data_IF_266764135005
#
_entry.id   IF_266764135005
#
_cell.length_a   1.000
_cell.length_b   1.000
_cell.length_c   1.000
_cell.angle_alpha   90.00
_cell.angle_beta   90.00
_cell.angle_gamma   90.00
#
_symmetry.space_group_name_H-M   'P 1'
#
loop_
_entity.id
_entity.type
_entity.pdbx_description
1 polymer ?
#
# COMPACT_ATOMS: atom_id res chain seq x y z
N UNK A 1 11.93 27.95 -14.19
CA UNK A 1 12.28 27.90 -12.76
C UNK A 1 11.84 26.32 -12.50
N UNK A 2 12.99 25.81 -12.03
CA UNK A 2 12.50 24.29 -11.90
C UNK A 2 11.12 23.70 -10.59
N UNK A 3 10.48 23.04 -11.28
CA UNK A 3 8.93 22.66 -10.76
C UNK A 3 9.25 21.62 -9.96
N UNK A 4 9.54 21.45 -8.57
CA UNK A 4 9.35 20.59 -7.51
C UNK A 4 7.91 20.26 -7.18
N UNK A 5 7.72 18.85 -7.39
CA UNK A 5 6.39 18.26 -6.19
C UNK A 5 6.87 17.79 -5.21
N UNK A 6 6.19 17.41 -4.15
CA UNK A 6 6.28 16.78 -3.09
C UNK A 6 4.83 15.81 -2.89
N UNK A 7 5.27 14.28 -2.85
CA UNK A 7 4.20 13.02 -3.09
C UNK A 7 4.43 12.47 -1.47
N UNK A 8 3.33 12.32 -0.48
CA UNK A 8 3.20 11.86 0.27
C UNK A 8 2.48 10.84 0.50
N UNK A 9 3.25 9.57 1.27
CA UNK A 9 1.83 8.31 1.10
C UNK A 9 1.15 8.83 3.17
N UNK A 10 0.01 7.97 3.26
CA UNK A 10 -0.74 8.69 4.25
C UNK A 10 0.31 8.30 5.68
N UNK A 11 0.94 7.06 5.73
CA UNK A 11 1.60 6.86 6.67
C UNK A 11 3.03 7.30 6.94
N UNK A 12 2.88 8.10 6.39
CA UNK A 12 4.16 9.67 6.58
C UNK A 12 3.64 10.18 7.63
N UNK A 13 4.20 11.39 8.59
CA UNK A 13 4.02 11.95 9.84
C UNK A 13 3.09 12.80 9.31
N UNK A 14 2.36 13.28 10.03
CA UNK A 14 1.18 14.80 10.00
C UNK A 14 2.11 15.80 9.12
N UNK A 15 3.20 16.00 9.66
CA UNK A 15 3.82 17.40 9.22
C UNK A 15 4.57 17.26 7.84
N UNK A 16 4.87 15.91 7.38
CA UNK A 16 5.33 15.86 5.93
C UNK A 16 3.97 15.82 5.13
N UNK A 17 3.00 15.08 5.52
CA UNK A 17 1.77 14.93 5.05
C UNK A 17 1.20 16.62 4.39
N UNK A 18 1.60 17.99 5.47
CA UNK A 18 1.31 19.02 5.49
C UNK A 18 2.14 19.53 4.56
N UNK A 19 3.31 19.17 4.00
CA UNK A 19 4.60 19.78 3.36
C UNK A 19 4.35 19.20 1.84
N UNK A 20 3.20 18.12 1.54
CA UNK A 20 3.30 17.75 0.19
C UNK A 20 2.23 18.64 -0.17
N UNK A 21 2.07 18.10 -1.70
CA UNK A 21 1.57 18.61 -2.96
C UNK A 21 0.55 17.67 -2.93
N UNK A 22 0.35 16.71 -2.98
CA UNK A 22 -0.10 15.57 -2.56
C UNK A 22 -0.38 14.16 -2.09
N UNK A 23 -1.44 14.11 -1.13
CA UNK A 23 -1.11 12.93 0.08
C UNK A 23 -2.28 12.06 -0.41
N UNK A 24 -1.81 10.85 -0.54
CA UNK A 24 -2.38 9.66 -0.89
C UNK A 24 -1.98 8.10 -0.69
N UNK A 25 -2.92 6.81 -1.11
CA UNK A 25 -2.38 5.98 -1.17
C UNK A 25 -1.89 5.62 -2.28
N UNK A 26 -0.98 4.01 -2.65
CA UNK A 26 -0.42 3.77 -4.19
C UNK A 26 -0.76 3.78 -5.04
N UNK A 27 -2.25 3.49 -5.26
CA UNK A 27 -3.27 4.06 -6.86
C UNK A 27 -2.86 5.68 -6.96
N UNK A 28 -3.11 6.00 -5.62
CA UNK A 28 -3.61 7.83 -5.83
C UNK A 28 -2.38 8.58 -6.54
N UNK A 29 -1.05 8.05 -5.70
CA UNK A 29 0.18 8.95 -5.64
C UNK A 29 0.94 8.29 -7.16
N UNK A 30 0.67 7.09 -7.34
CA UNK A 30 1.22 6.38 -9.05
C UNK A 30 0.24 7.41 -9.87
N UNK A 31 -1.15 7.93 -10.07
CA UNK A 31 -1.93 8.54 -11.10
C UNK A 31 -1.16 9.87 -11.21
N UNK A 32 -1.36 10.78 -9.84
CA UNK A 32 -0.58 11.82 -9.70
C UNK A 32 0.75 11.69 -10.23
N UNK A 33 1.60 10.73 -10.26
CA UNK A 33 3.10 11.12 -10.34
C UNK A 33 3.73 10.30 -12.20
N UNK A 34 2.57 9.81 -12.81
CA UNK A 34 2.28 9.95 -14.47
C UNK A 34 1.94 11.35 -14.91
N UNK A 35 1.32 11.90 -13.91
CA UNK A 35 0.42 12.84 -14.91
C UNK A 35 1.22 14.39 -14.31
N UNK A 36 2.27 14.05 -13.61
CA UNK A 36 2.68 15.21 -13.16
C UNK A 36 3.76 16.06 -13.87
N UNK A 37 3.87 17.50 -14.47
CA UNK A 37 4.47 17.93 -15.05
C UNK A 37 5.11 18.33 -14.27
N UNK A 38 6.68 17.88 -13.42
CA UNK A 38 7.79 18.18 -12.45
C UNK A 38 8.98 18.06 -13.05
N UNK A 39 10.20 18.69 -12.87
CA UNK A 39 11.24 18.32 -13.54
C UNK A 39 11.57 17.65 -11.97
N UNK A 40 11.65 17.80 -10.74
CA UNK A 40 11.58 16.99 -9.43
C UNK A 40 10.60 16.53 -9.03
N UNK A 41 10.34 15.34 -8.75
CA UNK A 41 9.90 15.17 -7.75
C UNK A 41 10.15 13.74 -6.23
N UNK A 42 9.79 14.87 -5.28
CA UNK A 42 9.91 14.30 -3.95
C UNK A 42 8.96 13.23 -3.73
N UNK A 43 9.57 12.33 -3.50
CA UNK A 43 8.57 10.96 -2.60
C UNK A 43 8.47 10.60 -0.95
N UNK A 44 7.69 11.52 -0.47
CA UNK A 44 7.60 11.02 1.00
C UNK A 44 7.23 9.62 1.10
N UNK A 45 7.70 8.45 0.93
CA UNK A 45 7.24 7.52 1.31
C UNK A 45 8.50 6.62 1.18
N UNK A 46 8.03 4.67 0.74
CA UNK A 46 9.15 4.28 0.53
C UNK A 46 9.60 3.81 -1.15
N UNK A 47 11.07 3.62 -0.97
CA UNK A 47 11.55 3.06 -2.01
C UNK A 47 11.12 2.60 -3.59
N UNK A 48 10.17 1.46 -3.21
CA UNK A 48 9.42 1.02 -4.91
C UNK A 48 7.92 1.84 -5.56
N UNK A 49 7.79 2.83 -4.19
CA UNK A 49 7.18 4.23 -4.98
C UNK A 49 7.38 5.22 -5.43
N UNK A 50 8.53 5.44 -4.82
CA UNK A 50 9.65 6.24 -5.61
C UNK A 50 10.00 5.76 -7.14
N UNK A 51 10.54 4.37 -7.28
CA UNK A 51 10.82 3.64 -8.05
C UNK A 51 9.49 3.68 -9.38
N UNK A 52 8.43 3.19 -8.64
CA UNK A 52 7.12 3.43 -9.59
C UNK A 52 6.96 4.77 -9.93
N UNK A 53 7.32 5.54 -9.50
CA UNK A 53 6.95 7.15 -9.89
C UNK A 53 8.02 7.49 -11.29
N UNK A 54 9.20 7.09 -11.25
CA UNK A 54 10.16 7.31 -11.76
C UNK A 54 10.23 6.27 -13.26
N UNK A 55 9.23 5.14 -13.15
CA UNK A 55 9.07 4.30 -14.52
C UNK A 55 7.87 5.20 -14.99
N UNK A 56 7.24 5.49 -14.07
CA UNK A 56 5.82 6.38 -14.72
C UNK A 56 6.16 7.87 -15.80
N UNK A 57 7.15 8.52 -15.07
CA UNK A 57 7.69 9.80 -15.29
C UNK A 57 9.65 9.89 -15.18
N UNK A 58 9.78 8.98 -16.31
CA UNK A 58 10.80 8.77 -16.57
C UNK A 58 12.10 10.26 -17.15
N UNK A 59 11.35 10.85 -16.78
CA UNK A 59 12.00 12.16 -17.83
C UNK A 59 12.38 12.96 -16.70
N UNK A 60 11.37 13.07 -15.02
CA UNK A 60 11.81 13.88 -14.30
C UNK A 60 12.88 13.45 -13.12
N UNK A 61 13.67 14.28 -11.93
CA UNK A 61 14.18 13.35 -11.11
C UNK A 61 13.39 12.98 -9.81
N UNK A 62 13.78 11.86 -9.69
CA UNK A 62 12.90 11.36 -8.87
C UNK A 62 13.59 10.95 -7.57
N UNK A 63 13.64 11.89 -6.52
CA UNK A 63 13.47 12.05 -5.21
C UNK A 63 13.76 11.34 -4.02
N UNK A 64 14.04 10.26 -3.23
CA UNK A 64 13.55 9.33 -1.93
C UNK A 64 14.42 10.44 -1.01
N UNK A 65 14.04 10.26 -0.02
CA UNK A 65 14.45 11.39 1.30
C UNK A 65 15.59 10.91 1.80
N UNK A 66 15.12 9.96 1.91
CA UNK A 66 15.93 8.67 2.92
C UNK A 66 16.54 7.44 2.39
N UNK A 67 17.51 6.97 2.19
CA UNK A 67 17.79 6.07 1.33
C UNK A 67 17.60 4.55 2.24
N UNK A 68 17.35 4.30 3.40
CA UNK A 68 16.69 3.16 4.81
C UNK A 68 15.19 3.33 4.01
N UNK A 69 14.56 3.93 3.45
CA UNK A 69 13.50 3.92 3.49
C UNK A 69 12.51 2.76 2.01
N UNK A 70 13.14 1.59 3.49
CA UNK A 70 11.95 0.67 2.04
C UNK A 70 11.28 -0.41 2.56
N UNK A 71 10.49 -1.73 2.16
CA UNK A 71 9.61 -2.27 2.77
C UNK A 71 9.71 -3.75 3.18
N UNK A 72 9.35 -4.04 4.14
CA UNK A 72 9.50 -5.71 4.27
C UNK A 72 9.15 -6.25 3.40
N UNK A 73 8.05 -6.23 2.52
CA UNK A 73 7.75 -7.39 1.15
C UNK A 73 8.86 -7.40 0.31
N UNK A 74 9.30 -5.71 0.03
CA UNK A 74 10.37 -6.02 -0.78
C UNK A 74 11.69 -7.16 -0.34
N UNK A 75 12.32 -6.28 1.18
CA UNK A 75 13.28 -7.10 1.85
C UNK A 75 13.40 -8.57 1.74
N UNK A 76 11.88 -9.17 2.12
CA UNK A 76 11.65 -10.54 2.53
C UNK A 76 12.14 -11.08 0.74
N UNK A 77 11.28 -10.84 0.03
CA UNK A 77 11.57 -11.05 -1.83
C UNK A 77 13.08 -11.20 -2.14
N UNK A 78 13.56 -12.52 -2.37
CA UNK A 78 15.00 -12.57 -3.15
C UNK A 78 14.43 -12.66 -5.11
N UNK A 79 14.30 -11.83 -5.58
CA UNK A 79 13.92 -11.93 -7.16
C UNK A 79 14.04 -13.14 -7.95
N UNK A 80 15.51 -13.58 -7.52
CA UNK A 80 16.14 -14.62 -8.73
C UNK A 80 14.78 -15.58 -8.08
N UNK A 81 14.53 -16.09 -6.30
CA UNK A 81 13.81 -17.27 -6.19
C UNK A 81 12.24 -17.02 -6.53
N UNK A 82 11.83 -15.80 -6.73
CA UNK A 82 10.42 -15.38 -7.32
C UNK A 82 10.37 -15.60 -8.75
N UNK A 83 11.05 -15.66 -9.58
CA UNK A 83 11.49 -16.00 -11.33
C UNK A 83 11.81 -17.20 -11.24
N UNK A 84 12.51 -17.91 -10.35
CA UNK A 84 12.45 -20.20 -10.15
C UNK A 84 10.93 -20.48 -9.81
N UNK A 85 10.35 -19.40 -8.68
CA UNK A 85 8.83 -20.16 -8.26
C UNK A 85 7.93 -19.47 -9.24
N UNK A 86 7.91 -18.32 -9.95
CA UNK A 86 6.99 -17.98 -11.31
C UNK A 86 7.61 -19.22 -12.65
N UNK A 87 8.27 -19.84 -12.74
CA UNK A 87 8.26 -20.95 -14.07
C UNK A 87 7.82 -22.66 -13.33
N UNK A 88 7.50 -22.62 -11.85
CA UNK A 88 6.88 -23.52 -11.40
C UNK A 88 5.23 -23.28 -11.87
N UNK A 89 4.85 -22.33 -12.66
CA UNK A 89 3.62 -21.59 -12.74
C UNK A 89 3.62 -21.27 -14.09
N UNK A 90 3.71 -22.31 -15.21
CA UNK A 90 3.93 -21.43 -16.79
C UNK A 90 2.40 -20.99 -17.37
N UNK A 91 1.54 -21.50 -16.79
CA UNK A 91 0.13 -21.36 -17.56
C UNK A 91 -0.71 -20.46 -16.38
N UNK A 92 -0.30 -19.54 -15.57
CA UNK A 92 -0.42 -18.51 -14.43
C UNK A 92 -0.30 -17.43 -15.07
N UNK A 93 -1.23 -16.82 -14.58
CA UNK A 93 -0.79 -15.03 -14.66
C UNK A 93 -0.41 -14.68 -13.73
N UNK A 94 0.79 -14.27 -13.65
CA UNK A 94 1.38 -13.33 -12.67
C UNK A 94 0.65 -12.48 -11.61
N UNK A 95 0.20 -12.04 -10.71
CA UNK A 95 -0.08 -10.62 -10.11
C UNK A 95 0.90 -10.23 -9.11
N UNK A 96 0.91 -8.95 -8.83
CA UNK A 96 1.77 -8.97 -8.08
C UNK A 96 1.39 -7.54 -7.34
N UNK A 97 1.10 -7.41 -5.90
CA UNK A 97 1.26 -6.42 -5.39
C UNK A 97 1.98 -5.01 -5.38
N UNK A 98 1.44 -3.68 -5.31
CA UNK A 98 2.65 -2.94 -5.65
C UNK A 98 3.72 -2.92 -5.20
N UNK A 99 3.99 -3.24 -3.75
CA UNK A 99 4.61 -3.50 -2.58
C UNK A 99 5.86 -4.13 -3.09
N UNK A 100 6.46 -4.04 -3.96
CA UNK A 100 7.71 -4.48 -4.92
C UNK A 100 8.61 -3.82 -5.62
N UNK A 101 10.04 -4.02 -5.78
CA UNK A 101 11.20 -3.71 -6.28
C UNK A 101 10.51 -3.29 -8.24
N UNK A 102 11.12 -2.74 -8.57
CA UNK A 102 11.06 -2.56 -9.95
C UNK A 102 11.75 -4.14 -11.02
N UNK A 103 12.43 -4.68 -10.69
CA UNK A 103 12.76 -6.21 -10.84
C UNK A 103 11.58 -6.96 -10.30
N UNK A 104 11.14 -7.04 -9.13
CA UNK A 104 10.05 -7.83 -9.16
C UNK A 104 8.78 -7.63 -10.24
N UNK A 105 8.45 -6.75 -10.63
CA UNK A 105 7.56 -5.50 -11.23
C UNK A 105 7.82 -6.34 -12.42
N UNK A 106 9.02 -6.24 -12.75
CA UNK A 106 9.34 -6.49 -14.26
C UNK A 106 8.96 -8.07 -14.87
N UNK A 107 9.04 -8.93 -13.30
CA UNK A 107 8.81 -10.40 -13.85
C UNK A 107 7.07 -10.49 -13.93
N UNK A 108 6.34 -9.60 -13.30
CA UNK A 108 4.85 -9.48 -13.28
C UNK A 108 3.97 -9.75 -14.71
N UNK A 109 2.84 -10.16 -14.61
CA UNK A 109 1.93 -9.51 -16.05
C UNK A 109 1.22 -8.36 -15.48
N UNK A 110 0.85 -8.14 -14.19
CA UNK A 110 -0.21 -6.90 -13.84
C UNK A 110 0.36 -6.72 -12.26
N UNK A 111 0.62 -5.20 -12.26
CA UNK A 111 0.39 -4.76 -11.08
C UNK A 111 -0.92 -4.50 -10.32
N UNK A 112 -1.27 -4.67 -9.05
CA UNK A 112 -2.22 -4.22 -8.24
C UNK A 112 -2.41 -3.35 -6.95
N UNK A 113 -3.08 -2.60 -6.45
CA UNK A 113 -3.38 -2.03 -5.01
C UNK A 113 -4.10 -2.70 -3.88
N UNK A 114 -4.27 -2.64 -2.95
CA UNK A 114 -5.41 -2.96 -2.35
C UNK A 114 -6.34 -2.11 -2.27
N UNK A 115 -6.69 -1.61 -3.34
CA UNK A 115 -7.64 -0.54 -3.99
C UNK A 115 -8.28 -1.07 -5.26
N UNK A 116 -7.65 -2.27 -5.94
CA UNK A 116 -7.93 -2.80 -7.23
C UNK A 116 -7.83 -4.08 -7.32
N UNK A 117 -7.06 -4.61 -6.31
CA UNK A 117 -7.00 -6.05 -6.69
C UNK A 117 -7.95 -7.07 -6.50
N UNK A 118 -9.47 -6.86 -5.90
CA UNK A 118 -10.50 -7.76 -6.14
C UNK A 118 -11.08 -7.35 -7.15
N UNK A 119 -11.09 -6.29 -7.98
CA UNK A 119 -11.50 -6.21 -9.83
C UNK A 119 -10.61 -6.62 -10.49
N UNK A 120 -9.69 -6.60 -10.26
CA UNK A 120 -8.46 -6.78 -11.72
C UNK A 120 -8.23 -8.45 -11.30
N UNK A 121 -7.97 -9.02 -9.99
CA UNK A 121 -8.10 -10.72 -9.78
C UNK A 121 -9.73 -11.39 -9.80
N UNK A 122 -11.02 -10.36 -9.77
CA UNK A 122 -12.35 -11.22 -10.69
C UNK A 122 -12.46 -11.16 -11.79
N UNK A 123 -11.58 -10.11 -12.32
CA UNK A 123 -11.53 -9.73 -13.99
C UNK A 123 -10.46 -10.95 -14.57
N UNK A 124 -9.50 -11.28 -14.08
CA UNK A 124 -8.67 -12.70 -14.44
C UNK A 124 -9.65 -13.96 -14.59
N UNK A 125 -10.21 -14.03 -13.32
CA UNK A 125 -10.80 -15.35 -13.15
C UNK A 125 -12.01 -15.59 -14.08
N UNK A 126 -12.79 -14.59 -14.45
CA UNK A 126 -13.81 -14.00 -15.44
C UNK A 126 -13.34 -14.54 -16.83
N UNK A 127 -11.94 -14.51 -17.20
CA UNK A 127 -11.39 -14.58 -18.23
C UNK A 127 -10.67 -16.26 -18.33
N UNK A 128 -11.52 -16.82 -17.25
CA UNK A 128 -11.12 -18.05 -17.35
C UNK A 128 -9.55 -18.40 -16.46
N UNK A 129 -8.82 -17.31 -16.19
CA UNK A 129 -7.37 -17.12 -15.84
C UNK A 129 -6.63 -18.04 -14.83
N UNK A 130 -5.89 -18.78 -14.56
CA UNK A 130 -5.02 -19.42 -13.48
C UNK A 130 -4.49 -17.97 -13.24
N UNK A 131 -4.30 -17.69 -11.56
CA UNK A 131 -3.74 -16.90 -11.25
C UNK A 131 -2.56 -17.06 -10.16
N UNK A 132 -1.38 -16.81 -10.01
CA UNK A 132 -0.45 -16.63 -8.94
C UNK A 132 -0.09 -15.35 -8.36
N UNK A 133 -0.34 -15.24 -7.15
CA UNK A 133 -0.25 -13.92 -6.10
C UNK A 133 1.15 -13.51 -5.56
N UNK A 134 1.90 -12.32 -5.30
CA UNK A 134 3.34 -12.09 -4.96
C UNK A 134 2.95 -11.00 -4.76
N UNK A 135 4.02 -10.21 -3.83
CA UNK A 135 4.59 -10.25 -2.55
C UNK A 135 3.81 -11.34 -1.29
N UNK A 136 2.67 -10.37 -0.92
CA UNK A 136 1.99 -10.67 0.19
C UNK A 136 1.53 -11.41 0.46
N UNK A 137 1.43 -12.65 1.23
CA UNK A 137 0.96 -14.17 1.93
C UNK A 137 -0.56 -13.78 2.48
N UNK A 138 -0.67 -12.79 3.35
CA UNK A 138 -1.93 -12.20 3.97
C UNK A 138 -3.16 -11.42 2.76
N UNK A 139 -2.39 -10.67 2.46
CA UNK A 139 -3.32 -10.42 1.23
C UNK A 139 -4.18 -11.69 0.45
N UNK A 140 -3.49 -12.42 -0.30
CA UNK A 140 -3.45 -13.30 -1.03
C UNK A 140 -4.39 -13.94 -0.76
N UNK A 141 -4.25 -14.41 0.90
CA UNK A 141 -5.07 -15.73 1.84
C UNK A 141 -6.16 -14.89 1.90
N UNK A 142 -5.99 -13.78 1.96
CA UNK A 142 -7.71 -12.95 2.13
C UNK A 142 -8.61 -13.32 0.23
N UNK A 143 -8.32 -13.21 -0.22
CA UNK A 143 -8.33 -13.30 -1.43
C UNK A 143 -9.20 -14.40 -2.13
N UNK A 144 -7.62 -15.52 -1.82
CA UNK A 144 -8.64 -16.66 -1.97
C UNK A 144 -9.70 -17.69 -0.60
N UNK A 145 -9.50 -16.42 0.55
CA UNK A 145 -10.82 -17.38 1.68
C UNK A 145 -11.94 -16.15 0.88
N UNK A 146 -11.98 -14.80 0.96
CA UNK A 146 -13.26 -14.08 0.09
C UNK A 146 -14.13 -14.52 -0.38
N UNK A 147 -12.97 -15.32 -1.80
CA UNK A 147 -14.15 -15.14 -3.04
C UNK A 147 -13.77 -16.92 -3.54
N UNK A 148 -12.89 -17.60 -2.70
CA UNK A 148 -13.28 -19.25 -3.10
C UNK A 148 -11.98 -19.46 -4.03
N UNK A 149 -10.91 -19.11 -4.14
CA UNK A 149 -9.82 -19.05 -5.58
C UNK A 149 -8.84 -19.89 -4.76
N UNK A 150 -8.28 -20.37 -5.43
CA UNK A 150 -7.22 -21.09 -5.29
C UNK A 150 -5.60 -20.51 -5.81
N UNK A 151 -5.16 -19.36 -5.50
CA UNK A 151 -3.93 -18.96 -5.88
C UNK A 151 -2.46 -19.21 -5.46
N UNK A 152 -1.66 -19.99 -6.15
CA UNK A 152 -0.56 -19.83 -5.07
C UNK A 152 -0.04 -18.90 -4.81
N UNK A 153 0.36 -18.70 -3.75
CA UNK A 153 0.59 -17.61 -2.84
C UNK A 153 2.37 -17.38 -2.55
N UNK A 154 2.90 -16.22 -2.93
CA UNK A 154 4.42 -15.97 -2.63
C UNK A 154 3.92 -16.25 -0.43
N UNK A 155 5.23 -15.98 -0.20
CA UNK A 155 5.45 -16.13 1.35
C UNK A 155 5.87 -15.00 1.82
N UNK A 156 6.35 -13.64 1.25
CA UNK A 156 6.24 -12.27 2.29
C UNK A 156 5.13 -11.39 3.26
N UNK A 157 5.10 -11.26 4.35
CA UNK A 157 4.52 -10.59 5.00
C UNK A 157 4.49 -8.56 4.98
N UNK A 158 3.84 -8.01 5.21
CA UNK A 158 3.75 -6.95 5.78
C UNK A 158 4.62 -7.05 7.11
N UNK A 159 5.48 -6.60 7.81
CA UNK A 159 6.25 -6.56 8.86
C UNK A 159 5.34 -5.62 10.32
N UNK A 160 4.55 -4.61 9.56
CA UNK A 160 3.40 -3.98 10.04
C UNK A 160 2.56 -4.89 10.42
N UNK A 161 1.49 -4.84 9.45
CA UNK A 161 0.02 -6.15 9.40
C UNK A 161 0.31 -6.89 10.15
N UNK A 162 1.01 -7.60 10.03
CA UNK A 162 1.31 -9.18 10.23
C UNK A 162 1.28 -9.19 11.99
N UNK A 163 1.87 -8.12 12.39
CA UNK A 163 1.71 -7.89 13.85
C UNK A 163 0.18 -7.94 14.63
N UNK A 164 -0.86 -7.55 14.24
CA UNK A 164 -1.89 -7.71 14.23
C UNK A 164 -2.54 -8.84 14.86
N UNK A 165 -3.03 -8.67 16.29
CA UNK A 165 -3.52 -9.85 16.85
C UNK A 165 -5.00 -10.49 17.52
N UNK A 166 -5.47 -11.47 16.98
CA UNK A 166 -6.81 -11.82 16.66
C UNK A 166 -7.37 -11.93 18.47
N UNK A 167 -6.43 -12.34 19.24
CA UNK A 167 -6.60 -12.56 21.25
C UNK A 167 -6.66 -11.28 21.46
N UNK A 168 -5.69 -10.50 21.04
CA UNK A 168 -5.58 -8.90 21.88
C UNK A 168 -6.70 -7.98 21.23
N UNK A 169 -7.24 -8.16 19.67
CA UNK A 169 -8.39 -7.53 19.65
C UNK A 169 -9.49 -8.00 19.81
N UNK A 170 -9.49 -9.20 20.37
CA UNK A 170 -11.39 -9.64 21.31
C UNK A 170 -10.86 -9.34 22.58
N UNK A 171 -9.81 -9.03 23.54
CA UNK A 171 -9.76 -8.61 24.90
C UNK A 171 -10.48 -6.89 24.54
N UNK A 172 -9.89 -6.47 23.30
CA UNK A 172 -10.00 -5.11 22.99
C UNK A 172 -11.51 -4.73 22.85
N UNK A 173 -12.18 -5.21 21.64
CA UNK A 173 -13.55 -5.60 21.56
C UNK A 173 -14.38 -5.33 22.72
N UNK A 174 -14.14 -6.46 23.89
CA UNK A 174 -14.86 -6.89 24.72
C UNK A 174 -14.66 -5.80 26.10
N UNK A 175 -13.72 -5.04 25.82
CA UNK A 175 -13.61 -3.95 26.99
C UNK A 175 -14.20 -2.64 26.59
N UNK A 176 -15.29 -2.62 25.67
CA UNK A 176 -15.74 -1.47 25.19
C UNK A 176 -17.28 -1.48 25.72
N UNK A 177 -17.88 -0.82 26.34
CA UNK A 177 -18.88 -0.50 27.04
C UNK A 177 -20.10 0.36 25.62
N UNK A 178 -20.54 -1.01 24.73
CA UNK A 178 -21.05 -0.16 23.62
C UNK A 178 -21.06 -1.15 22.40
N UNK A 179 -21.61 -0.24 21.06
CA UNK A 179 -20.90 -0.46 19.74
C UNK A 179 -19.53 -0.53 19.68
N UNK A 180 -18.69 -1.40 18.78
CA UNK A 180 -17.48 -1.52 18.40
C UNK A 180 -17.54 -2.09 17.14
N UNK A 181 -16.21 -1.71 16.36
CA UNK A 181 -16.42 -1.74 14.85
C UNK A 181 -14.85 -2.33 14.36
N UNK A 182 -14.58 -2.73 13.86
CA UNK A 182 -13.14 -2.82 13.32
C UNK A 182 -13.31 -2.68 11.49
N UNK A 183 -12.42 -1.69 10.83
CA UNK A 183 -12.00 -1.59 9.67
C UNK A 183 -10.70 -2.13 9.49
N UNK A 184 -10.21 -2.87 8.65
CA UNK A 184 -8.72 -3.19 8.31
C UNK A 184 -8.10 -3.40 6.37
N UNK A 185 -6.77 -3.38 6.85
CA UNK A 185 -5.78 -3.74 5.61
C UNK A 185 -6.03 -4.83 5.23
N UNK A 186 -5.92 -5.31 4.09
CA UNK A 186 -5.90 -6.99 3.86
C UNK A 186 -4.74 -7.27 3.35
N UNK A 187 -3.73 -6.13 4.19
CA UNK A 187 -2.29 -7.08 4.47
C UNK A 187 -2.24 -7.98 5.88
N UNK A 188 -3.20 -7.64 6.63
CA UNK A 188 -3.38 -7.88 7.99
C UNK A 188 -3.94 -9.29 7.89
N UNK A 189 -3.15 -10.53 9.10
CA UNK A 189 -3.73 -11.98 9.12
C UNK A 189 -4.93 -12.23 9.33
N UNK A 190 -5.41 -13.18 8.88
CA UNK A 190 -6.67 -13.56 7.99
C UNK A 190 -7.67 -13.85 9.15
N UNK A 191 -6.92 -14.04 10.85
CA UNK A 191 -8.29 -14.21 11.46
C UNK A 191 -8.81 -12.97 11.72
N UNK A 192 -7.31 -11.72 11.93
CA UNK A 192 -8.09 -10.79 11.99
C UNK A 192 -9.07 -10.01 10.69
N UNK A 193 -8.93 -9.64 9.77
CA UNK A 193 -9.83 -10.11 8.53
C UNK A 193 -11.37 -10.91 8.76
N UNK A 194 -11.46 -11.87 9.13
CA UNK A 194 -12.64 -12.41 9.43
C UNK A 194 -13.60 -11.85 10.23
N UNK A 195 -13.20 -10.89 11.54
CA UNK A 195 -13.76 -10.11 12.32
C UNK A 195 -13.88 -8.65 11.76
N UNK A 196 -13.61 -8.28 10.64
CA UNK A 196 -13.49 -6.90 10.84
C UNK A 196 -14.56 -6.49 9.76
N UNK A 197 -15.55 -5.63 10.40
CA UNK A 197 -16.51 -5.24 9.46
C UNK A 197 -16.60 -4.69 7.98
N UNK A 198 -15.22 -4.43 7.84
CA UNK A 198 -14.59 -3.74 6.72
C UNK A 198 -13.20 -4.25 6.37
N UNK A 199 -12.65 -4.35 5.36
CA UNK A 199 -11.75 -4.91 4.60
C UNK A 199 -11.38 -3.98 3.69
N UNK A 200 -10.39 -3.35 3.16
CA UNK A 200 -10.23 -2.48 2.29
C UNK A 200 -8.95 -1.24 2.25
N UNK A 201 -8.67 -0.91 1.06
CA UNK A 201 -7.53 0.13 1.00
C UNK A 201 -7.37 1.28 2.25
N UNK A 202 -6.26 1.79 2.43
CA UNK A 202 -6.08 2.99 2.81
C UNK A 202 -7.00 4.09 2.62
N UNK A 203 -7.33 4.58 1.39
CA UNK A 203 -8.17 5.53 1.11
C UNK A 203 -9.68 4.66 0.83
N UNK A 204 -9.84 3.31 1.24
CA UNK A 204 -11.07 2.53 1.05
C UNK A 204 -11.56 2.84 2.98
N UNK A 205 -10.28 2.53 3.74
CA UNK A 205 -10.65 2.75 5.15
C UNK A 205 -11.17 4.51 5.53
N UNK A 206 -10.44 5.15 4.67
CA UNK A 206 -10.93 6.56 5.02
C UNK A 206 -12.29 7.02 4.48
N UNK A 207 -12.17 6.43 3.52
CA UNK A 207 -13.38 6.69 3.19
C UNK A 207 -14.72 6.03 3.64
N UNK A 208 -14.58 4.92 4.14
CA UNK A 208 -15.89 4.08 5.48
C UNK A 208 -16.23 5.00 6.51
N UNK A 209 -14.98 5.73 7.22
CA UNK A 209 -15.18 6.81 8.11
C UNK A 209 -15.80 7.63 7.36
N UNK A 210 -15.15 8.45 6.92
CA UNK A 210 -15.97 9.52 6.46
C UNK A 210 -17.49 9.65 5.97
N UNK A 211 -17.82 8.14 5.66
CA UNK A 211 -19.46 7.67 5.33
C UNK A 211 -20.60 7.00 6.30
N UNK A 212 -19.74 6.67 7.26
CA UNK A 212 -20.52 6.23 9.09
C UNK A 212 -21.15 6.81 9.12
N UNK A 213 -22.39 6.26 9.52
CA UNK A 213 -23.58 7.17 9.66
C UNK A 213 -23.71 6.39 11.11
N UNK A 214 -23.00 5.89 11.79
CA UNK A 214 -23.75 4.90 13.33
C UNK A 214 -23.30 5.88 14.41
N UNK A 215 -23.40 5.43 14.82
CA UNK A 215 -23.32 6.52 16.65
C UNK A 215 -21.79 7.01 17.08
N UNK A 216 -21.97 8.59 17.08
CA UNK A 216 -20.53 8.73 17.41
C UNK A 216 -20.11 8.32 18.90
N UNK A 217 -20.44 7.50 19.82
CA UNK A 217 -20.01 7.11 20.95
C UNK A 217 -19.55 5.32 20.57
N UNK A 218 -19.59 4.92 19.08
CA UNK A 218 -19.26 3.81 19.02
C UNK A 218 -17.69 3.80 18.57
N UNK A 219 -16.80 2.75 19.19
CA UNK A 219 -15.37 2.66 19.12
C UNK A 219 -14.96 1.73 17.80
N UNK A 220 -14.17 2.30 17.16
CA UNK A 220 -14.28 1.79 16.17
C UNK A 220 -12.71 1.39 15.57
N UNK A 221 -11.91 0.39 15.61
CA UNK A 221 -10.62 -0.19 15.97
C UNK A 221 -10.02 -0.20 14.43
N UNK A 222 -8.88 0.23 13.73
CA UNK A 222 -8.53 0.67 12.62
C UNK A 222 -7.45 -0.11 12.57
N UNK A 223 -7.02 -1.68 11.91
CA UNK A 223 -5.96 -2.53 11.94
C UNK A 223 -5.25 -2.08 10.62
N UNK A 224 -4.62 -1.01 10.71
CA UNK A 224 -3.32 -0.59 9.68
C UNK A 224 -2.37 -0.10 10.47
N UNK A 225 -1.64 0.79 9.30
CA UNK A 225 -0.78 1.55 10.09
C UNK A 225 -1.05 2.79 10.58
N UNK A 226 -0.54 3.44 11.47
CA UNK A 226 -0.86 4.33 12.55
C UNK A 226 -1.20 6.18 11.80
N UNK A 227 -0.15 5.93 10.86
CA UNK A 227 -0.27 7.34 10.46
C UNK A 227 -1.48 7.63 9.66
N UNK A 228 -2.63 6.98 9.37
CA UNK A 228 -3.72 7.50 8.55
C UNK A 228 -4.46 7.83 9.96
N UNK A 229 -4.45 7.29 11.15
CA UNK A 229 -5.52 7.80 11.72
C UNK A 229 -5.32 9.31 11.67
N UNK A 230 -4.04 10.26 11.80
CA UNK A 230 -4.20 11.80 11.51
C UNK A 230 -5.26 12.12 10.34
N UNK A 231 -5.32 11.31 9.18
CA UNK A 231 -6.38 11.74 8.25
C UNK A 231 -7.95 11.44 8.70
N UNK A 232 -8.14 10.29 9.23
CA UNK A 232 -9.62 9.77 9.57
C UNK A 232 -10.13 10.74 10.97
N UNK A 233 -9.29 11.13 11.73
CA UNK A 233 -9.30 12.16 12.70
C UNK A 233 -9.87 13.45 12.41
N UNK A 234 -8.78 13.92 11.51
CA UNK A 234 -9.27 15.55 10.16
C UNK A 234 -10.87 15.68 9.87
N UNK A 235 -10.48 14.16 9.21
CA UNK A 235 -12.05 14.03 8.37
C UNK A 235 -13.20 13.81 9.50
N UNK A 236 -13.26 13.20 10.30
CA UNK A 236 -14.34 12.99 11.81
C UNK A 236 -13.79 12.21 13.03
N UNK A 237 -13.37 14.15 13.45
CA UNK A 237 -12.77 14.51 14.74
C UNK A 237 -13.71 14.14 15.95
N UNK A 238 -15.38 13.97 15.56
CA UNK A 238 -16.45 13.26 16.24
C UNK A 238 -16.38 11.75 16.92
N UNK A 239 -15.42 11.21 15.75
CA UNK A 239 -15.46 9.42 16.22
C UNK A 239 -14.43 9.20 17.13
N UNK A 240 -14.37 8.14 18.14
CA UNK A 240 -13.39 7.18 18.82
C UNK A 240 -12.77 6.31 18.13
N UNK A 241 -11.85 6.81 17.33
CA UNK A 241 -11.02 5.95 16.65
C UNK A 241 -9.88 5.55 17.42
N UNK A 242 -9.56 4.20 17.23
CA UNK A 242 -8.74 3.44 18.16
C UNK A 242 -7.67 2.75 17.32
N UNK A 243 -6.23 2.86 17.15
CA UNK A 243 -5.30 1.98 16.47
C UNK A 243 -5.52 0.48 17.25
N UNK A 244 -6.26 -0.24 16.01
CA UNK A 244 -6.18 -1.87 16.67
C UNK A 244 -4.92 -2.53 17.46
N UNK A 245 -5.18 -3.39 18.57
CA UNK A 245 -3.68 -3.92 19.29
C UNK A 245 -2.71 -4.78 18.37
N UNK A 246 -1.79 -4.39 18.53
CA UNK A 246 -0.91 -5.41 18.20
C UNK A 246 -0.97 -6.38 19.75
N UNK A 247 0.98 -7.20 19.82
CA UNK A 247 0.70 -8.11 21.14
C UNK A 247 1.00 -7.09 22.17
N UNK A 248 0.29 -7.45 23.20
CA UNK A 248 0.44 -7.04 24.58
C UNK A 248 1.05 -5.98 24.81
N UNK A 249 0.98 -4.72 24.98
CA UNK A 249 1.46 -3.77 26.12
C UNK A 249 2.05 -2.89 24.95
N UNK A 250 2.23 -3.05 23.45
CA UNK A 250 2.15 -1.54 22.57
C UNK A 250 1.49 -1.44 21.76
N UNK A 251 0.60 -0.65 21.56
CA UNK A 251 -0.22 -0.43 20.84
C UNK A 251 0.26 0.81 19.44
N UNK A 252 1.71 1.27 19.20
CA UNK A 252 2.34 1.67 17.82
C UNK A 252 2.73 0.63 16.91
N UNK A 253 1.49 1.07 15.83
CA UNK A 253 1.65 0.19 14.85
C UNK A 253 2.25 0.97 13.77
N UNK A 254 3.40 1.56 14.09
CA UNK A 254 4.40 2.46 12.87
C UNK A 254 4.86 1.98 11.89
N UNK A 255 4.79 2.00 10.69
CA UNK A 255 6.23 1.61 9.75
C UNK A 255 7.15 2.28 9.99
N UNK A 256 8.02 1.37 10.17
CA UNK A 256 9.92 2.31 10.68
C UNK A 256 10.74 2.99 9.53
N UNK A 257 9.77 2.19 8.45
CA UNK A 257 10.83 2.92 7.03
C UNK A 257 10.10 4.11 6.42
N UNK A 258 8.31 4.33 6.61
CA UNK A 258 7.60 5.57 6.58
C UNK A 258 8.46 6.69 7.17
N UNK A 259 8.65 6.63 8.65
CA UNK A 259 9.10 7.48 9.47
C UNK A 259 10.71 7.80 9.58
N UNK A 260 11.54 7.31 8.60
CA UNK A 260 12.73 7.53 8.03
C UNK A 260 12.14 8.72 7.25
N UNK A 261 11.10 9.22 6.86
CA UNK A 261 10.82 10.79 5.90
C UNK A 261 10.29 11.68 7.15
N UNK A 262 11.54 12.05 7.16
CA UNK A 262 11.93 13.09 8.49
C UNK A 262 11.28 14.83 7.66
N UNK A 263 11.01 15.72 8.37
CA UNK A 263 10.92 17.13 7.76
C UNK A 263 12.09 17.69 6.98
N UNK A 264 13.25 17.29 7.86
CA UNK A 264 14.65 17.74 7.60
C UNK A 264 14.85 17.03 5.97
N UNK A 265 15.00 15.72 6.42
CA UNK A 265 14.90 15.04 5.24
C UNK A 265 14.29 15.03 3.55
N UNK A 266 12.70 15.68 4.37
CA UNK A 266 12.33 15.97 2.98
C UNK A 266 12.64 17.26 2.38
N UNK A 267 12.63 18.52 3.11
CA UNK A 267 12.95 19.59 2.92
C UNK A 267 14.55 19.73 2.04
N UNK A 268 15.51 19.14 2.39
CA UNK A 268 16.85 18.44 1.51
C UNK A 268 16.27 18.12 0.14
N UNK A 269 15.47 17.10 0.09
CA UNK A 269 15.45 16.18 -0.90
C UNK A 269 14.78 17.35 -1.68
N UNK A 270 13.68 18.52 -1.28
CA UNK A 270 13.15 19.07 -2.38
C UNK A 270 14.18 20.65 -2.66
N UNK A 271 15.27 20.57 -2.22
CA UNK A 271 16.60 21.56 -2.22
C UNK A 271 17.73 20.41 -3.39
N UNK A 272 16.81 19.43 -3.98
CA UNK A 272 17.77 18.39 -4.83
C UNK A 272 18.90 17.31 -3.76
N UNK A 273 18.66 17.25 -2.17
CA UNK A 273 19.25 16.35 -1.94
C UNK A 273 19.18 15.28 -1.63
N UNK A 274 19.48 14.15 -1.15
CA UNK A 274 18.69 12.70 -1.28
C UNK A 274 19.01 11.79 -2.40
N UNK A 275 18.41 10.36 -1.77
CA UNK A 275 18.65 9.48 -2.86
C UNK A 275 17.94 9.73 -4.23
N UNK A 276 18.51 9.75 -5.13
CA UNK A 276 17.74 9.63 -6.64
C UNK A 276 17.77 8.41 -6.91
N UNK A 277 16.62 8.32 -7.87
CA UNK A 277 16.36 7.20 -8.44
C UNK A 277 16.79 6.55 -9.83
N UNK A 278 18.11 6.72 -10.10
CA UNK A 278 18.99 7.06 -11.39
C UNK A 278 20.10 5.65 -11.91
N UNK A 279 19.16 4.44 -10.68
CA UNK A 279 19.62 2.88 -10.90
C UNK A 279 19.40 2.31 -12.02
N UNK A 280 17.86 2.66 -12.25
CA UNK A 280 16.69 1.48 -13.02
C UNK A 280 17.47 1.88 -14.45
N UNK A 281 17.68 0.40 -15.15
CA UNK A 281 17.99 0.69 -16.38
C UNK A 281 16.77 1.35 -17.31
N UNK A 282 16.63 1.61 -18.82
CA UNK A 282 15.53 1.75 -19.82
C UNK A 282 14.68 0.29 -19.71
N UNK A 283 16.03 -0.40 -20.03
CA UNK A 283 15.23 -1.90 -20.04
C UNK A 283 14.39 -2.41 -18.71
N UNK A 284 14.98 -2.31 -17.66
CA UNK A 284 14.18 -2.65 -16.61
C UNK A 284 12.88 -1.52 -16.10
N UNK A 285 12.76 -0.21 -16.27
CA UNK A 285 11.90 0.63 -16.46
C UNK A 285 10.52 0.31 -17.84
N UNK A 286 11.06 -0.60 -19.00
CA UNK A 286 9.96 -0.39 -19.76
C UNK A 286 9.20 -2.25 -19.70
N UNK A 287 10.12 -2.86 -18.97
CA UNK A 287 9.34 -3.78 -18.33
C UNK A 287 8.51 -4.11 -17.45
N UNK A 288 8.72 -3.11 -16.19
CA UNK A 288 8.13 -2.61 -14.91
C UNK A 288 6.77 -2.21 -15.67
N UNK A 289 6.96 -0.77 -16.68
CA UNK A 289 5.62 -0.08 -16.72
C UNK A 289 4.80 -0.67 -17.39
N UNK A 290 4.99 -1.88 -18.37
CA UNK A 290 3.97 -2.59 -19.09
C UNK A 290 2.54 -2.70 -17.92
N UNK A 291 2.83 -4.00 -16.92
CA UNK A 291 2.18 -4.53 -16.16
C UNK A 291 1.74 -3.31 -15.05
N UNK A 292 2.03 -2.26 -14.66
CA UNK A 292 1.79 -1.18 -13.74
C UNK A 292 0.82 0.06 -14.95
N UNK A 293 0.89 -0.08 -16.18
CA UNK A 293 -0.02 0.77 -16.83
C UNK A 293 -1.49 -0.49 -17.59
N UNK A 294 -1.66 -1.74 -17.31
CA UNK A 294 -2.30 -2.59 -17.16
C UNK A 294 -3.61 -2.20 -16.22
N UNK A 295 -2.76 -2.23 -14.95
CA UNK A 295 -3.83 -1.64 -13.76
C UNK A 295 -3.99 -0.70 -13.33
N UNK A 296 -3.26 0.53 -14.07
CA UNK A 296 -3.85 2.27 -14.23
C UNK A 296 -5.13 2.32 -15.20
N UNK A 297 -4.83 2.03 -16.48
CA UNK A 297 -5.88 1.72 -17.14
C UNK A 297 -6.92 0.96 -16.86
N UNK A 298 -6.93 -0.39 -16.45
CA UNK A 298 -7.81 -1.05 -15.87
C UNK A 298 -8.71 -0.20 -14.45
N UNK A 299 -8.12 0.30 -14.24
CA UNK A 299 -9.18 0.74 -12.69
C UNK A 299 -9.06 2.57 -13.41
N UNK A 300 -8.58 3.29 -14.47
CA UNK A 300 -9.21 4.15 -14.77
C UNK A 300 -10.80 4.48 -15.70
N UNK A 301 -11.23 2.82 -16.34
CA UNK A 301 -12.25 2.33 -16.69
C UNK A 301 -13.24 2.10 -16.00
N UNK A 302 -13.13 1.56 -14.69
CA UNK A 302 -14.12 1.09 -13.52
C UNK A 302 -14.23 2.33 -12.30
N UNK A 303 -13.21 3.29 -12.37
CA UNK A 303 -13.40 4.33 -11.70
C UNK A 303 -14.98 5.23 -11.82
N UNK A 304 -15.30 5.37 -13.34
CA UNK A 304 -16.61 5.81 -14.13
C UNK A 304 -18.17 5.42 -14.46
N UNK A 305 -17.89 4.04 -13.49
CA UNK A 305 -18.98 3.42 -13.57
C UNK A 305 -19.78 3.33 -12.07
#
# INVERSE_FOLDING_TARGET
>A
MTRVVTLAHYYTAPDIQRMADKVGDSLELSLFARDAEADIIVFAGVRFMAETAKILNPEATVILPDAGSTCSLVTQTDVAALKAWRERYPDHVHVSYINSSAEHKALSDWIVTSRNVDDIIAHLYAEGKKVIFSPDRNMGAYLNFQYGYDMPLWTAVCEVHDKFNEAALDEALASVSGESFLIAHPESPLPVLKRADYVGSTSGMLNWIRQYQGSPQSVIFVATEDGILYNMHEARPDLDLRQAPVYTGCQCNSCPYMKLNTVDAVRRAQAGEGTVIDYLTPAQMDAARLPIERMLEFSSRYQGA
#
